data_IF_816260272728
#
_entry.id   IF_816260272728
#
_cell.length_a   1.000
_cell.length_b   1.000
_cell.length_c   1.000
_cell.angle_alpha   90.00
_cell.angle_beta   90.00
_cell.angle_gamma   90.00
#
_symmetry.space_group_name_H-M   'P 1'
#
loop_
_entity.id
_entity.type
_entity.pdbx_description
1 polymer ?
#
# COMPACT_ATOMS: atom_id res chain seq x y z
N UNK A 1 -31.77 -60.22 30.19
CA UNK A 1 -30.32 -59.54 29.74
C UNK A 1 -30.00 -59.84 28.23
N UNK A 2 -30.89 -58.83 26.96
CA UNK A 2 -30.64 -59.21 25.88
C UNK A 2 -29.29 -58.48 25.16
N UNK A 3 -28.26 -59.51 24.73
CA UNK A 3 -27.28 -58.96 24.02
C UNK A 3 -27.69 -58.80 22.36
N UNK A 4 -27.84 -57.31 22.43
CA UNK A 4 -27.36 -56.85 21.06
C UNK A 4 -26.50 -57.68 20.50
N UNK A 5 -27.35 -58.08 19.04
CA UNK A 5 -25.99 -58.46 18.05
C UNK A 5 -25.27 -57.28 17.41
N UNK A 6 -23.85 -57.79 17.58
CA UNK A 6 -22.87 -56.56 16.70
C UNK A 6 -23.22 -56.12 15.25
N UNK A 7 -23.16 -55.31 15.27
CA UNK A 7 -22.89 -54.64 13.81
C UNK A 7 -22.33 -56.17 12.83
N UNK A 8 -22.48 -56.36 12.27
CA UNK A 8 -21.79 -57.44 10.94
C UNK A 8 -20.87 -56.71 10.32
N UNK A 9 -19.89 -57.97 9.56
CA UNK A 9 -18.64 -57.08 8.97
C UNK A 9 -18.73 -56.67 7.91
N UNK A 10 -19.78 -56.96 6.98
CA UNK A 10 -20.09 -55.91 6.27
C UNK A 10 -20.28 -54.04 6.42
N UNK A 11 -21.10 -54.46 7.38
CA UNK A 11 -21.54 -52.98 7.74
C UNK A 11 -20.26 -52.33 8.97
N UNK A 12 -19.29 -53.08 8.85
CA UNK A 12 -17.90 -52.28 8.88
C UNK A 12 -17.33 -51.81 7.74
N UNK A 13 -17.30 -53.22 6.73
CA UNK A 13 -16.75 -52.72 5.63
C UNK A 13 -16.96 -51.41 5.21
N UNK A 14 -18.46 -51.07 5.44
CA UNK A 14 -19.45 -50.03 4.42
C UNK A 14 -18.96 -48.61 5.34
N UNK A 15 -18.96 -48.73 6.42
CA UNK A 15 -18.66 -47.93 7.30
C UNK A 15 -17.20 -47.19 7.04
N UNK A 16 -16.66 -48.03 6.99
CA UNK A 16 -14.86 -47.86 7.04
C UNK A 16 -14.59 -47.44 5.25
N UNK A 17 -15.91 -47.44 4.19
CA UNK A 17 -15.47 -47.26 2.69
C UNK A 17 -15.75 -45.61 2.89
N UNK A 18 -17.18 -45.53 3.92
CA UNK A 18 -17.37 -44.35 3.82
C UNK A 18 -17.11 -43.08 4.45
N UNK A 19 -16.21 -43.80 5.45
CA UNK A 19 -15.00 -42.69 6.20
C UNK A 19 -13.78 -42.30 4.86
N UNK A 20 -13.68 -43.49 4.14
CA UNK A 20 -12.51 -42.99 3.27
C UNK A 20 -13.04 -42.06 1.82
N UNK A 21 -14.13 -42.19 1.59
CA UNK A 21 -14.70 -41.12 0.72
C UNK A 21 -14.46 -39.69 1.24
N UNK A 22 -15.64 -40.04 2.17
CA UNK A 22 -15.58 -38.27 3.20
C UNK A 22 -13.77 -38.01 3.15
N UNK A 23 -12.70 -38.38 3.37
CA UNK A 23 -11.34 -38.14 3.78
C UNK A 23 -11.26 -37.50 2.18
N UNK A 24 -11.44 -38.31 1.20
CA UNK A 24 -10.99 -37.87 -0.13
C UNK A 24 -11.57 -36.82 -0.66
N UNK A 25 -12.81 -36.52 -0.45
CA UNK A 25 -13.90 -35.33 -0.44
C UNK A 25 -13.26 -34.54 0.21
N UNK A 26 -12.71 -34.17 1.42
CA UNK A 26 -11.98 -33.25 2.22
C UNK A 26 -10.65 -32.45 1.98
N UNK A 27 -10.27 -34.13 1.04
CA UNK A 27 -8.77 -33.60 0.50
C UNK A 27 -8.62 -32.67 -0.89
N UNK A 28 -9.67 -33.35 -1.94
CA UNK A 28 -9.90 -32.33 -2.74
C UNK A 28 -10.63 -30.98 -3.07
N UNK A 29 -11.19 -30.90 -1.81
CA UNK A 29 -11.88 -29.56 -1.62
C UNK A 29 -10.25 -28.81 -1.03
N UNK A 30 -10.03 -29.17 -0.21
CA UNK A 30 -8.57 -28.38 0.19
C UNK A 30 -7.68 -27.97 -0.60
N UNK A 31 -6.98 -28.95 -1.94
CA UNK A 31 -6.53 -28.75 -2.90
C UNK A 31 -7.16 -27.95 -3.98
N UNK A 32 -8.73 -27.29 -3.73
CA UNK A 32 -9.24 -26.71 -4.61
C UNK A 32 -8.91 -25.03 -3.95
N UNK A 33 -8.83 -24.86 -3.01
CA UNK A 33 -8.57 -23.51 -2.30
C UNK A 33 -7.29 -23.09 -1.82
N UNK A 34 -5.91 -24.22 -2.10
CA UNK A 34 -4.56 -23.69 -2.10
C UNK A 34 -3.97 -23.60 -3.56
N UNK A 35 -4.10 -22.11 -3.57
CA UNK A 35 -3.28 -22.02 -4.95
C UNK A 35 -1.88 -22.91 -5.83
N UNK A 36 -2.07 -23.89 -6.60
CA UNK A 36 -0.55 -24.00 -7.14
C UNK A 36 0.53 -23.12 -6.41
N UNK A 37 1.65 -23.49 -5.75
CA UNK A 37 3.05 -22.95 -5.54
C UNK A 37 3.83 -23.54 -6.76
N UNK A 38 3.53 -24.54 -7.45
CA UNK A 38 4.86 -25.34 -8.65
C UNK A 38 3.87 -26.04 -9.49
N UNK A 39 4.66 -25.87 -10.91
CA UNK A 39 4.04 -27.08 -11.75
C UNK A 39 4.28 -28.81 -11.42
N UNK A 40 4.64 -28.68 -10.47
CA UNK A 40 4.87 -29.99 -10.15
C UNK A 40 4.23 -30.52 -8.49
N UNK A 41 3.15 -30.40 -8.48
CA UNK A 41 2.63 -30.29 -7.63
C UNK A 41 1.39 -31.29 -7.30
N UNK A 42 0.94 -31.68 -8.42
CA UNK A 42 0.24 -33.21 -8.41
C UNK A 42 0.63 -33.98 -8.62
N UNK A 43 2.26 -34.11 -8.15
CA UNK A 43 2.79 -35.48 -7.49
C UNK A 43 3.18 -35.65 -6.48
N UNK A 44 2.95 -34.41 -5.51
CA UNK A 44 3.30 -34.37 -4.37
C UNK A 44 2.38 -35.62 -3.02
N UNK A 45 3.21 -36.51 -1.80
CA UNK A 45 2.66 -36.74 -0.98
C UNK A 45 1.19 -35.93 -0.43
N UNK A 46 0.63 -36.46 0.59
CA UNK A 46 -0.65 -36.27 0.92
C UNK A 46 -0.24 -35.42 2.05
N UNK A 47 0.60 -36.35 2.63
CA UNK A 47 1.55 -35.19 4.45
C UNK A 47 2.01 -34.03 3.91
N UNK A 48 2.55 -33.88 2.38
CA UNK A 48 3.48 -32.80 1.92
C UNK A 48 2.44 -31.96 1.56
N UNK A 49 1.24 -32.11 0.74
CA UNK A 49 0.50 -31.35 0.86
C UNK A 49 -0.67 -30.74 1.44
N UNK A 50 -0.54 -31.34 3.04
CA UNK A 50 -1.74 -30.81 4.12
C UNK A 50 -0.42 -29.57 4.55
N UNK A 51 0.90 -29.84 4.39
CA UNK A 51 2.13 -29.16 4.84
C UNK A 51 2.19 -27.72 3.95
N UNK A 52 1.97 -28.15 3.07
CA UNK A 52 1.30 -26.96 1.63
C UNK A 52 0.56 -25.71 2.54
N UNK A 53 -0.85 -26.27 2.41
CA UNK A 53 -1.93 -26.06 3.10
C UNK A 53 -1.42 -25.26 4.33
N UNK A 54 -0.69 -25.58 5.54
CA UNK A 54 -0.48 -24.93 6.29
C UNK A 54 0.15 -23.78 6.48
N UNK A 55 1.02 -24.28 5.82
CA UNK A 55 2.21 -22.75 5.13
C UNK A 55 1.53 -21.55 4.11
N UNK A 56 0.44 -21.95 3.39
CA UNK A 56 -0.63 -21.04 3.03
C UNK A 56 -1.12 -20.62 4.14
N UNK A 57 -1.88 -21.10 4.88
CA UNK A 57 -2.44 -20.31 5.83
C UNK A 57 -1.77 -19.68 7.06
N UNK A 58 -0.23 -20.09 6.97
CA UNK A 58 0.57 -19.30 7.99
C UNK A 58 0.50 -17.34 6.53
N UNK A 59 0.91 -17.89 5.50
CA UNK A 59 1.16 -16.27 5.01
C UNK A 59 0.23 -15.54 4.89
N UNK A 60 -1.38 -16.54 4.58
CA UNK A 60 -2.62 -15.52 4.47
C UNK A 60 -2.63 -14.39 6.25
N UNK A 61 -2.30 -14.94 6.95
CA UNK A 61 -2.52 -14.52 8.30
C UNK A 61 -1.41 -13.59 8.35
N UNK A 62 -0.23 -13.60 7.89
CA UNK A 62 0.87 -12.75 7.58
C UNK A 62 0.54 -11.47 6.74
N UNK A 63 -0.16 -11.57 5.70
CA UNK A 63 -0.29 -10.63 4.81
C UNK A 63 -1.77 -9.83 5.59
N UNK A 64 -2.73 -10.37 6.31
CA UNK A 64 -4.09 -10.06 6.91
C UNK A 64 -3.49 -9.17 7.48
N UNK A 65 -2.11 -9.47 8.39
CA UNK A 65 -1.93 -8.36 9.56
C UNK A 65 -0.93 -7.49 9.29
N UNK A 66 -0.48 -7.20 8.23
CA UNK A 66 0.30 -6.31 7.15
C UNK A 66 -0.98 -5.39 6.54
N UNK A 67 -1.82 -6.06 6.27
CA UNK A 67 -3.17 -5.25 5.53
C UNK A 67 -3.67 -4.49 6.92
N UNK A 68 -3.84 -4.91 7.80
CA UNK A 68 -4.19 -3.99 9.09
C UNK A 68 -3.65 -3.56 9.25
N UNK A 69 -2.05 -3.46 9.94
CA UNK A 69 -1.15 -1.93 9.60
C UNK A 69 -1.20 -1.21 8.98
N UNK A 70 -1.07 -1.84 7.82
CA UNK A 70 -1.24 -0.61 6.49
C UNK A 70 -2.35 0.10 6.69
N UNK A 71 -3.65 -0.51 7.27
CA UNK A 71 -5.14 0.39 7.02
C UNK A 71 -4.95 1.51 8.57
N UNK A 72 -4.42 1.00 9.47
CA UNK A 72 -4.59 1.77 10.74
C UNK A 72 -3.45 2.85 10.49
N UNK A 73 -2.32 2.90 9.64
CA UNK A 73 -1.38 3.77 9.81
C UNK A 73 -2.20 4.29 9.09
N UNK A 74 -3.16 4.71 7.67
CA UNK A 74 -3.75 5.48 6.89
C UNK A 74 -4.68 5.91 8.27
N UNK A 75 -5.18 5.10 8.08
CA UNK A 75 -6.68 5.63 9.41
C UNK A 75 -5.95 6.98 10.90
N UNK A 76 -4.82 6.90 10.69
CA UNK A 76 -4.22 7.64 12.06
C UNK A 76 -3.81 8.58 11.15
N UNK A 77 -3.54 8.53 9.85
CA UNK A 77 -3.23 9.98 9.47
C UNK A 77 -4.52 10.49 9.06
N UNK A 78 -5.77 9.98 8.77
CA UNK A 78 -6.91 10.72 8.61
C UNK A 78 -7.06 10.83 9.68
N UNK A 79 -7.46 10.68 11.39
CA UNK A 79 -7.70 11.18 12.08
C UNK A 79 -6.83 12.65 12.40
N UNK A 80 -5.51 12.59 12.42
CA UNK A 80 -4.86 13.23 12.34
C UNK A 80 -5.18 15.13 11.50
N UNK A 81 -5.32 14.54 10.10
CA UNK A 81 -5.89 15.39 9.37
C UNK A 81 -7.49 15.43 9.40
N UNK A 82 -8.34 15.17 10.68
CA UNK A 82 -9.55 15.74 10.97
C UNK A 82 -9.74 16.11 12.00
N UNK A 83 -8.87 15.82 12.91
CA UNK A 83 -8.97 16.80 13.92
C UNK A 83 -8.49 17.92 13.81
N UNK A 84 -7.47 18.01 13.13
CA UNK A 84 -6.98 19.28 12.70
C UNK A 84 -7.99 20.16 11.83
N UNK A 85 -9.06 19.53 11.09
CA UNK A 85 -10.31 20.23 10.52
C UNK A 85 -11.18 20.98 11.38
N UNK A 86 -10.99 20.54 12.93
CA UNK A 86 -12.20 21.23 14.25
C UNK A 86 -11.12 22.05 14.66
N UNK A 87 -9.75 22.22 15.01
CA UNK A 87 -8.74 23.24 16.09
C UNK A 87 -8.45 24.12 14.86
N UNK A 88 -8.71 25.52 15.32
CA UNK A 88 -8.36 26.69 15.13
C UNK A 88 -7.17 26.73 14.22
N UNK A 89 -6.79 27.18 12.89
CA UNK A 89 -5.52 27.15 12.46
C UNK A 89 -4.51 28.20 12.88
N UNK A 90 -3.67 27.30 14.19
CA UNK A 90 -3.04 28.03 14.90
C UNK A 90 -1.70 28.01 14.75
N UNK A 91 -1.03 28.41 13.56
CA UNK A 91 0.74 28.24 13.87
C UNK A 91 1.48 27.95 12.78
N UNK A 92 0.93 27.04 11.39
CA UNK A 92 2.22 26.49 10.30
C UNK A 92 2.68 28.21 9.41
N UNK A 93 3.49 28.39 9.74
CA UNK A 93 4.23 29.31 8.52
C UNK A 93 4.21 28.57 6.91
N UNK A 94 3.07 29.59 6.11
CA UNK A 94 2.70 29.60 4.85
C UNK A 94 3.94 28.38 4.04
N UNK A 95 3.39 27.90 3.73
CA UNK A 95 3.95 26.47 2.74
C UNK A 95 5.50 27.91 1.93
N UNK A 96 6.49 26.98 2.40
CA UNK A 96 7.61 27.23 1.40
C UNK A 96 7.97 26.55 0.70
N UNK A 97 8.04 26.92 -1.24
CA UNK A 97 8.69 25.85 -1.77
C UNK A 97 9.95 26.90 -2.28
N UNK A 98 11.27 25.92 -2.27
CA UNK A 98 12.51 26.32 -2.72
C UNK A 98 12.89 25.23 -4.31
N UNK A 99 13.41 25.72 -5.32
CA UNK A 99 13.76 25.55 -6.54
C UNK A 99 15.27 25.60 -6.72
N UNK A 100 16.22 24.72 -7.08
CA UNK A 100 17.03 24.43 -7.17
C UNK A 100 17.37 24.10 -8.28
N UNK A 101 18.07 24.53 -9.89
CA UNK A 101 18.63 23.41 -10.74
C UNK A 101 20.49 23.00 -10.33
N UNK A 102 20.80 21.48 -10.47
CA UNK A 102 21.99 21.18 -11.02
C UNK A 102 22.51 20.75 -12.29
N UNK A 103 22.95 21.31 -12.80
CA UNK A 103 22.97 20.93 -14.64
C UNK A 103 21.51 20.35 -14.68
N UNK A 104 21.19 19.09 -15.54
CA UNK A 104 20.14 18.57 -16.12
C UNK A 104 18.89 18.35 -15.06
N UNK A 105 19.10 18.18 -13.57
CA UNK A 105 18.53 18.03 -12.83
C UNK A 105 18.02 19.36 -11.89
N UNK A 106 16.29 19.48 -11.93
CA UNK A 106 15.85 20.56 -11.06
C UNK A 106 15.84 20.22 -9.90
N UNK A 107 16.00 20.38 -8.78
CA UNK A 107 15.36 20.14 -7.22
C UNK A 107 14.24 20.93 -6.82
N UNK A 108 13.06 20.17 -6.72
CA UNK A 108 12.28 21.02 -5.73
C UNK A 108 11.67 20.57 -4.11
N UNK A 109 11.85 21.54 -3.67
CA UNK A 109 11.75 21.33 -2.26
C UNK A 109 10.43 22.19 -1.55
N UNK A 110 9.52 21.27 -0.80
CA UNK A 110 8.34 21.70 -0.43
C UNK A 110 8.44 21.64 0.76
N UNK A 111 8.36 22.54 1.58
CA UNK A 111 7.57 22.36 3.49
C UNK A 111 6.59 22.86 3.28
N UNK A 112 5.96 22.03 3.77
CA UNK A 112 4.58 22.54 3.89
C UNK A 112 4.21 21.93 5.41
N UNK A 113 3.07 22.48 5.94
CA UNK A 113 2.49 21.68 7.17
C UNK A 113 1.90 20.46 6.65
N UNK A 114 1.04 19.61 7.67
CA UNK A 114 0.66 18.13 7.56
C UNK A 114 -0.38 17.83 6.35
N UNK A 115 -1.38 19.25 6.18
CA UNK A 115 -2.08 19.22 4.94
C UNK A 115 -1.42 19.74 3.74
N UNK A 116 -0.29 19.70 3.67
CA UNK A 116 0.52 19.86 2.45
C UNK A 116 0.17 18.69 0.93
N UNK A 117 -0.59 17.58 1.25
CA UNK A 117 -0.76 16.55 -0.26
C UNK A 117 -1.10 17.18 -0.86
N UNK A 118 -2.01 18.17 -1.09
CA UNK A 118 -2.30 19.18 -1.68
C UNK A 118 -1.06 19.80 -3.29
N UNK A 119 -1.02 20.62 -2.36
CA UNK A 119 0.52 21.43 -2.68
C UNK A 119 1.61 20.26 -3.50
N UNK A 120 1.73 19.36 -2.80
CA UNK A 120 2.53 17.89 -3.17
C UNK A 120 2.23 17.44 -5.07
N UNK A 121 0.64 17.41 -4.54
CA UNK A 121 -0.29 17.01 -6.07
C UNK A 121 0.00 17.51 -6.83
N UNK A 122 0.07 18.93 -6.63
CA UNK A 122 -0.46 20.13 -7.35
C UNK A 122 1.32 20.51 -8.36
N UNK A 123 2.12 20.68 -7.47
CA UNK A 123 3.67 20.68 -7.52
C UNK A 123 4.12 19.18 -8.80
N UNK A 124 3.64 17.73 -8.45
CA UNK A 124 4.09 17.35 -9.32
C UNK A 124 3.15 17.44 -10.48
N UNK A 125 1.71 17.80 -10.43
CA UNK A 125 0.83 18.20 -11.80
C UNK A 125 1.93 19.08 -12.73
N UNK A 126 2.27 20.37 -12.41
CA UNK A 126 2.97 21.51 -12.89
C UNK A 126 4.23 20.30 -13.73
N UNK A 127 5.26 20.05 -12.17
CA UNK A 127 6.40 19.65 -13.60
C UNK A 127 6.29 18.84 -14.35
N UNK A 128 5.33 17.89 -14.38
CA UNK A 128 4.40 17.11 -15.63
C UNK A 128 4.31 17.50 -16.88
N UNK A 129 3.24 18.57 -16.36
CA UNK A 129 2.54 19.36 -17.00
C UNK A 129 3.85 20.57 -18.42
N UNK A 130 4.84 20.70 -17.63
CA UNK A 130 6.01 21.19 -17.91
C UNK A 130 6.81 20.31 -18.81
N UNK A 131 6.74 19.14 -19.13
CA UNK A 131 7.52 18.63 -19.65
C UNK A 131 8.88 18.09 -18.99
N UNK A 132 8.88 17.91 -17.56
CA UNK A 132 9.95 17.68 -16.98
C UNK A 132 9.81 16.02 -16.27
N UNK A 133 11.08 15.55 -16.71
CA UNK A 133 10.99 13.96 -16.25
C UNK A 133 10.94 13.66 -15.12
N UNK A 134 9.68 13.30 -14.14
CA UNK A 134 10.38 12.92 -12.58
C UNK A 134 10.96 11.71 -12.28
N UNK A 135 12.29 12.21 -11.66
CA UNK A 135 13.41 11.01 -11.69
C UNK A 135 13.60 10.17 -10.26
N UNK A 136 12.64 10.98 -9.36
CA UNK A 136 12.67 10.98 -7.55
C UNK A 136 11.59 11.76 -7.36
N UNK A 137 11.12 11.15 -6.56
CA UNK A 137 10.28 12.04 -5.25
C UNK A 137 10.33 11.10 -3.95
N UNK A 138 10.59 12.33 -2.92
CA UNK A 138 10.80 11.07 -1.41
C UNK A 138 10.16 12.90 -0.52
N UNK A 139 9.82 11.63 0.39
CA UNK A 139 8.93 13.15 1.64
C UNK A 139 9.69 12.50 3.16
N UNK A 140 9.89 13.80 3.83
CA UNK A 140 10.21 13.43 5.72
C UNK A 140 9.44 14.34 6.21
N UNK A 141 9.28 13.82 7.41
CA UNK A 141 8.64 14.46 8.62
C UNK A 141 9.62 15.45 9.71
N UNK A 142 9.55 16.05 9.33
CA UNK A 142 10.79 17.18 10.48
C UNK A 142 10.16 18.17 11.37
N UNK A 143 9.71 17.52 12.44
CA UNK A 143 8.83 18.04 13.64
C UNK A 143 7.78 18.05 13.24
N UNK A 144 6.57 19.56 13.21
CA UNK A 144 5.26 19.39 12.41
C UNK A 144 5.55 19.99 11.65
N UNK A 145 6.50 19.64 10.71
CA UNK A 145 6.62 20.16 9.07
C UNK A 145 6.39 18.83 8.09
N UNK A 146 6.40 18.33 6.87
CA UNK A 146 6.06 17.57 5.99
C UNK A 146 7.17 18.13 4.97
N UNK A 147 8.55 17.84 4.79
CA UNK A 147 9.40 18.06 3.72
C UNK A 147 9.13 17.10 2.62
N UNK A 148 8.55 17.93 1.24
CA UNK A 148 8.72 17.18 0.24
C UNK A 148 10.30 17.38 -0.70
N UNK A 149 10.59 16.51 -1.42
CA UNK A 149 11.70 16.66 -2.16
C UNK A 149 11.69 16.18 -3.81
N UNK A 150 11.35 16.97 -4.57
CA UNK A 150 11.45 16.07 -6.16
C UNK A 150 12.52 16.46 -6.95
N UNK A 151 12.83 15.60 -7.46
CA UNK A 151 13.97 15.39 -8.49
C UNK A 151 13.15 15.56 -10.04
N UNK A 152 13.40 16.36 -11.15
CA UNK A 152 13.17 15.81 -12.21
C UNK A 152 14.09 16.67 -13.19
N UNK A 153 14.01 15.76 -14.51
CA UNK A 153 15.37 15.94 -15.13
C UNK A 153 14.93 16.62 -16.08
N UNK A 154 15.84 17.99 -16.44
CA UNK A 154 15.31 18.98 -17.60
C UNK A 154 16.35 18.48 -18.49
N UNK A 155 15.88 18.99 -20.04
CA UNK A 155 16.84 19.19 -21.24
C UNK A 155 17.47 20.13 -21.14
N UNK A 156 18.89 20.24 -21.79
CA UNK A 156 19.57 21.56 -21.64
C UNK A 156 19.40 22.14 -23.00
N UNK A 157 18.78 23.16 -22.63
CA UNK A 157 18.29 24.27 -23.88
C UNK A 157 16.79 24.64 -23.29
N UNK A 158 15.94 23.77 -22.69
CA UNK A 158 14.59 23.92 -22.49
C UNK A 158 14.62 24.88 -21.25
N UNK A 159 13.05 25.73 -20.95
CA UNK A 159 12.79 26.88 -20.30
C UNK A 159 11.54 25.71 -19.55
N UNK A 160 11.43 24.65 -19.36
CA UNK A 160 10.99 23.79 -18.45
C UNK A 160 11.14 24.52 -16.96
N UNK A 161 12.54 24.47 -16.42
CA UNK A 161 12.51 24.88 -15.28
C UNK A 161 12.49 26.04 -15.05
N UNK A 162 12.32 27.25 -15.99
CA UNK A 162 11.98 28.42 -15.70
C UNK A 162 10.22 28.49 -15.15
N UNK A 163 9.26 27.51 -16.90
CA UNK A 163 8.14 27.61 -16.08
C UNK A 163 7.42 26.73 -15.22
N UNK A 164 7.96 25.88 -14.86
CA UNK A 164 7.94 25.13 -13.61
C UNK A 164 8.36 26.51 -12.25
N UNK A 165 9.18 26.99 -12.44
CA UNK A 165 9.43 27.91 -11.07
C UNK A 165 8.81 28.93 -11.60
N UNK A 166 8.36 29.67 -12.16
CA UNK A 166 7.12 30.91 -12.24
C UNK A 166 5.70 29.95 -11.69
N UNK A 167 5.19 28.93 -12.27
CA UNK A 167 4.02 28.22 -11.98
C UNK A 167 4.00 27.87 -10.61
N UNK A 168 5.30 27.41 -10.01
CA UNK A 168 4.75 26.91 -8.42
C UNK A 168 5.14 28.15 -7.42
N UNK A 169 5.67 29.13 -7.89
CA UNK A 169 5.94 30.55 -7.26
C UNK A 169 4.11 30.76 -7.47
N UNK A 170 3.84 31.18 -8.66
CA UNK A 170 2.42 31.48 -8.65
C UNK A 170 1.43 30.70 -8.11
N UNK A 171 1.34 29.28 -7.54
CA UNK A 171 0.83 28.39 -6.79
C UNK A 171 0.36 28.84 -4.97
N UNK A 172 2.01 29.11 -4.55
CA UNK A 172 2.40 29.61 -3.29
C UNK A 172 1.84 30.97 -3.19
N UNK A 173 1.71 31.36 -4.38
CA UNK A 173 1.51 33.08 -3.70
C UNK A 173 0.08 33.25 -4.26
N UNK A 174 -0.88 32.42 -4.96
CA UNK A 174 -2.03 32.85 -4.88
C UNK A 174 -2.97 32.03 -4.30
N UNK A 175 -2.19 31.42 -3.14
CA UNK A 175 -2.95 29.90 -1.72
C UNK A 175 -2.66 30.71 -0.37
N UNK A 176 -1.93 31.88 -0.90
CA UNK A 176 -1.77 32.59 0.89
C UNK A 176 -1.63 34.34 0.51
N UNK A 177 -1.29 34.79 -0.33
CA UNK A 177 -1.27 36.10 -0.69
C UNK A 177 -2.69 36.94 -1.00
N UNK A 178 -3.73 36.51 -0.28
CA UNK A 178 -5.14 36.89 -0.06
C UNK A 178 -5.06 37.73 1.52
N UNK A 179 -4.26 38.21 1.59
CA UNK A 179 -4.04 39.14 2.98
C UNK A 179 -3.30 40.39 2.81
N UNK A 180 -4.45 41.56 2.31
CA UNK A 180 -3.67 42.80 2.48
C UNK A 180 -4.90 43.75 2.25
#
# INVERSE_FOLDING_TARGET
MERKPGSSRADRKTTERNRRNQMKALFSKLHSLVPPQSPRESTLSQPDQLSQAANYIKNLQVKVEKMREQKERLLEIEKISTSMKNGEMIGFKSPEIRIQKMGSILEVVLVSGLDGQFMFNETVRVIYEEGADIVNASFSNVGDAMLHTIHAKVEDGDSSDERVSQKLQKIVNDAYGASS
#
